data_IF_646980328180
#
_entry.id   IF_646980328180
#
_cell.length_a   1.000
_cell.length_b   1.000
_cell.length_c   1.000
_cell.angle_alpha   90.00
_cell.angle_beta   90.00
_cell.angle_gamma   90.00
#
_symmetry.space_group_name_H-M   'P 1'
#
loop_
_entity.id
_entity.type
_entity.pdbx_description
1 polymer ?
#
# COMPACT_ATOMS: atom_id res chain seq x y z
N UNK A 1 19.69 2.61 -23.76
CA UNK A 1 21.16 2.35 -24.42
C UNK A 1 22.93 2.28 -23.11
N UNK A 2 22.41 3.39 -22.42
CA UNK A 2 23.28 3.35 -21.11
C UNK A 2 23.70 2.27 -20.12
N UNK A 3 22.40 1.66 -20.37
CA UNK A 3 22.33 0.40 -19.17
C UNK A 3 22.68 -1.04 -19.54
N UNK A 4 22.71 -0.64 -21.14
CA UNK A 4 22.87 -2.38 -21.97
C UNK A 4 21.74 -3.16 -21.47
N UNK A 5 20.29 -2.62 -21.27
CA UNK A 5 19.47 -3.81 -21.24
C UNK A 5 18.48 -3.95 -22.21
N UNK A 6 17.67 -4.90 -22.13
CA UNK A 6 16.80 -5.01 -23.64
C UNK A 6 15.21 -5.45 -22.65
N UNK A 7 14.70 -4.06 -23.12
CA UNK A 7 12.94 -3.61 -22.31
C UNK A 7 12.03 -3.96 -23.16
N UNK A 8 11.20 -5.28 -23.21
CA UNK A 8 10.11 -5.44 -23.79
C UNK A 8 8.90 -5.32 -23.24
N UNK A 9 8.25 -4.13 -23.64
CA UNK A 9 7.20 -3.35 -23.32
C UNK A 9 5.85 -4.35 -24.08
N UNK A 10 4.45 -4.46 -23.33
CA UNK A 10 3.23 -5.21 -23.82
C UNK A 10 3.35 -6.55 -23.82
N UNK A 11 4.83 -7.27 -22.90
CA UNK A 11 5.01 -8.36 -23.14
C UNK A 11 4.70 -8.94 -21.70
N UNK A 12 3.64 -9.52 -21.45
CA UNK A 12 3.19 -11.05 -20.78
C UNK A 12 3.62 -12.02 -20.61
N UNK A 13 4.41 -12.58 -19.21
CA UNK A 13 4.71 -13.81 -19.14
C UNK A 13 3.75 -14.34 -18.84
N UNK A 14 3.10 -15.89 -19.10
CA UNK A 14 2.27 -16.87 -18.78
C UNK A 14 2.91 -17.80 -18.07
N UNK A 15 3.95 -18.55 -17.84
CA UNK A 15 4.20 -19.41 -17.24
C UNK A 15 5.69 -19.58 -16.84
N UNK A 16 5.92 -19.80 -15.98
CA UNK A 16 8.15 -20.08 -15.56
C UNK A 16 7.73 -21.29 -15.53
N UNK A 17 8.43 -22.44 -16.43
CA UNK A 17 9.07 -23.79 -15.62
C UNK A 17 10.57 -23.39 -15.19
N UNK A 18 10.46 -23.58 -14.26
CA UNK A 18 11.82 -23.44 -13.12
C UNK A 18 12.81 -24.72 -13.24
N UNK A 19 12.50 -25.76 -13.72
CA UNK A 19 13.13 -27.30 -14.11
C UNK A 19 14.08 -26.70 -15.61
N UNK A 20 13.37 -26.53 -16.71
CA UNK A 20 13.92 -26.24 -17.96
C UNK A 20 14.90 -24.91 -17.91
N UNK A 21 14.43 -23.92 -16.69
CA UNK A 21 15.26 -22.32 -16.59
C UNK A 21 14.49 -21.45 -17.26
N UNK A 22 13.03 -21.67 -18.16
CA UNK A 22 12.99 -20.87 -19.16
C UNK A 22 11.01 -20.31 -18.95
N UNK A 23 11.23 -18.78 -19.22
CA UNK A 23 9.94 -17.91 -19.22
C UNK A 23 9.12 -18.25 -20.32
N UNK A 24 7.86 -18.57 -20.15
CA UNK A 24 6.70 -18.65 -21.23
C UNK A 24 6.59 -17.09 -21.44
N UNK A 25 6.11 -16.68 -22.55
CA UNK A 25 5.56 -15.62 -22.63
C UNK A 25 4.13 -15.61 -23.63
N UNK A 26 3.31 -14.94 -23.49
CA UNK A 26 1.52 -14.98 -24.13
C UNK A 26 1.94 -14.56 -25.55
N UNK A 27 1.87 -15.93 -26.04
CA UNK A 27 2.26 -15.63 -27.66
C UNK A 27 3.51 -16.92 -28.20
N UNK A 28 3.70 -17.62 -26.69
CA UNK A 28 4.37 -18.55 -27.15
C UNK A 28 5.62 -18.90 -27.48
N UNK A 29 6.08 -17.69 -27.41
CA UNK A 29 7.77 -17.05 -27.06
C UNK A 29 8.55 -17.73 -25.66
N UNK A 30 9.30 -18.41 -25.86
CA UNK A 30 10.24 -19.06 -24.55
C UNK A 30 11.30 -18.60 -24.66
N UNK A 31 11.72 -17.83 -23.51
CA UNK A 31 12.86 -17.21 -22.95
C UNK A 31 13.84 -18.11 -22.02
N UNK A 32 15.08 -18.73 -22.28
CA UNK A 32 15.71 -19.38 -21.29
C UNK A 32 16.81 -18.46 -20.49
N UNK A 33 16.55 -18.73 -19.30
CA UNK A 33 17.68 -17.43 -18.16
C UNK A 33 18.49 -18.28 -17.23
N UNK A 34 19.47 -17.76 -17.18
CA UNK A 34 20.61 -18.13 -16.00
C UNK A 34 20.33 -17.73 -14.65
N UNK A 35 19.45 -16.88 -14.64
CA UNK A 35 18.86 -15.84 -13.18
C UNK A 35 17.59 -15.66 -13.43
N UNK A 36 16.44 -15.21 -12.68
CA UNK A 36 15.29 -14.83 -12.95
C UNK A 36 14.82 -13.98 -11.12
N UNK A 37 13.95 -13.08 -12.13
CA UNK A 37 14.05 -11.56 -11.06
C UNK A 37 12.45 -11.63 -11.04
N UNK A 38 11.81 -12.15 -10.20
CA UNK A 38 10.11 -11.83 -10.14
C UNK A 38 10.19 -10.46 -9.44
N UNK A 39 9.69 -9.48 -10.35
CA UNK A 39 9.57 -8.08 -9.63
C UNK A 39 8.24 -7.49 -9.85
N UNK A 40 7.04 -8.65 -9.47
CA UNK A 40 5.62 -8.78 -10.03
C UNK A 40 5.03 -7.40 -9.23
N UNK A 41 5.82 -7.11 -8.36
CA UNK A 41 4.84 -5.89 -7.55
C UNK A 41 3.36 -6.26 -6.94
N UNK A 42 2.51 -5.79 -6.42
CA UNK A 42 1.47 -6.12 -6.01
C UNK A 42 0.13 -5.72 -7.07
N UNK A 43 -1.22 -5.96 -6.56
CA UNK A 43 -2.60 -5.82 -6.98
C UNK A 43 -3.57 -5.64 -6.02
N UNK A 44 -4.33 -4.65 -6.62
CA UNK A 44 -5.66 -3.50 -5.72
C UNK A 44 -6.14 -5.12 -5.16
N UNK A 45 -6.14 -4.47 -3.54
CA UNK A 45 -7.30 -5.86 -3.30
C UNK A 45 -9.17 -5.23 -3.67
N UNK A 46 -9.78 -5.96 -3.94
CA UNK A 46 -11.28 -5.95 -4.69
C UNK A 46 -11.90 -6.15 -3.61
N UNK A 47 -13.05 -5.91 -2.58
CA UNK A 47 -13.84 -6.47 -1.58
C UNK A 47 -15.09 -6.80 -2.58
N UNK A 48 -15.92 -7.48 -1.98
CA UNK A 48 -17.17 -8.70 -2.66
C UNK A 48 -18.17 -7.71 -2.29
N UNK A 49 -18.17 -6.33 -3.57
CA UNK A 49 -19.41 -5.42 -3.87
C UNK A 49 -19.92 -5.77 -4.21
N UNK A 50 -21.29 -5.87 -4.35
CA UNK A 50 -22.72 -6.33 -5.21
C UNK A 50 -23.09 -4.76 -5.96
N UNK A 51 -24.15 -5.51 -6.22
CA UNK A 51 -24.69 -4.27 -7.34
C UNK A 51 -24.56 -3.90 -8.81
N UNK A 52 -25.29 -3.63 -9.69
CA UNK A 52 -25.32 -3.32 -11.24
C UNK A 52 -23.88 -2.30 -11.42
N UNK A 53 -23.14 -1.95 -10.75
CA UNK A 53 -22.33 -0.81 -10.86
C UNK A 53 -21.20 -1.03 -10.33
N UNK A 54 -21.14 -2.67 -9.49
CA UNK A 54 -19.53 -2.79 -8.91
C UNK A 54 -18.67 -3.16 -10.04
N UNK A 55 -18.90 -3.00 -10.69
CA UNK A 55 -17.62 -3.45 -12.36
C UNK A 55 -16.93 -2.01 -12.55
N UNK A 56 -17.58 -0.71 -12.28
CA UNK A 56 -17.51 0.39 -12.52
C UNK A 56 -16.71 1.78 -11.19
N UNK A 57 -16.35 0.29 -9.83
CA UNK A 57 -15.87 1.08 -9.31
C UNK A 57 -13.86 1.03 -9.36
N UNK A 58 -13.51 1.93 -9.43
CA UNK A 58 -11.98 2.24 -9.75
C UNK A 58 -11.45 2.20 -8.74
N UNK A 59 -9.80 1.49 -8.99
CA UNK A 59 -8.83 1.80 -8.01
C UNK A 59 -7.69 2.21 -8.93
N UNK A 60 -6.60 2.72 -7.96
CA UNK A 60 -6.09 3.20 -8.78
C UNK A 60 -4.33 2.64 -8.13
N UNK A 61 -3.60 1.77 -8.79
CA UNK A 61 -2.25 1.10 -8.46
C UNK A 61 -1.03 1.26 -9.45
N UNK A 62 -1.56 1.93 -10.86
CA UNK A 62 -0.55 2.28 -11.92
C UNK A 62 -1.05 3.98 -12.78
N UNK A 63 -0.26 3.74 -13.51
CA UNK A 63 0.03 5.45 -14.27
C UNK A 63 -1.71 5.60 -15.19
N UNK A 64 -2.00 3.78 -15.72
CA UNK A 64 -3.14 3.50 -16.95
C UNK A 64 -4.49 3.76 -15.47
N UNK A 65 -4.29 3.24 -14.19
CA UNK A 65 -5.58 3.30 -13.25
C UNK A 65 -5.55 5.22 -13.43
N UNK A 66 -4.55 5.60 -12.91
CA UNK A 66 -4.69 7.20 -12.58
C UNK A 66 -5.51 7.52 -13.68
N UNK A 67 -4.89 7.76 -15.02
CA UNK A 67 -5.32 8.34 -16.66
C UNK A 67 -6.90 7.74 -16.20
N UNK A 68 -7.26 6.74 -16.36
CA UNK A 68 -8.81 6.53 -16.05
C UNK A 68 -9.48 7.27 -15.55
N UNK A 69 -8.94 7.25 -13.92
CA UNK A 69 -9.65 7.87 -12.87
C UNK A 69 -10.16 9.03 -13.20
N UNK A 70 -8.81 10.10 -13.63
CA UNK A 70 -8.91 11.41 -13.96
C UNK A 70 -9.81 11.64 -15.18
N UNK A 71 -10.11 10.64 -16.23
CA UNK A 71 -10.43 10.79 -17.30
C UNK A 71 -12.26 10.75 -17.32
N UNK A 72 -12.79 10.16 -16.12
CA UNK A 72 -13.86 9.83 -15.25
C UNK A 72 -14.61 11.07 -14.73
N UNK A 73 -13.27 11.41 -14.18
CA UNK A 73 -13.23 12.61 -13.34
C UNK A 73 -13.95 13.90 -13.96
N UNK A 74 -13.05 13.91 -14.81
CA UNK A 74 -13.46 15.35 -16.50
C UNK A 74 -14.57 14.94 -17.12
N UNK A 75 -14.93 13.51 -17.49
CA UNK A 75 -16.29 13.35 -19.04
C UNK A 75 -17.62 13.41 -18.06
N UNK A 76 -17.74 13.16 -16.84
CA UNK A 76 -19.06 13.54 -15.84
C UNK A 76 -18.90 15.06 -15.41
N UNK A 77 -17.79 16.00 -15.28
CA UNK A 77 -17.75 16.92 -14.43
C UNK A 77 -18.15 16.72 -13.37
N UNK A 78 -17.42 15.60 -12.90
CA UNK A 78 -17.59 15.24 -11.29
C UNK A 78 -17.46 16.29 -9.97
N UNK A 79 -18.25 16.23 -9.30
CA UNK A 79 -18.06 17.34 -7.88
C UNK A 79 -17.54 16.23 -6.78
N UNK A 80 -18.44 15.09 -6.64
CA UNK A 80 -18.42 14.15 -5.44
C UNK A 80 -17.69 12.54 -5.48
N UNK A 81 -17.02 12.50 -5.14
CA UNK A 81 -16.12 11.12 -4.96
C UNK A 81 -16.53 10.30 -3.61
N UNK A 82 -17.01 9.09 -4.01
CA UNK A 82 -17.11 7.80 -2.92
C UNK A 82 -15.48 7.40 -2.59
N UNK A 83 -15.17 7.34 -1.39
CA UNK A 83 -14.34 6.61 -1.14
C UNK A 83 -14.23 5.65 -0.05
N UNK A 84 -14.20 4.15 -0.78
CA UNK A 84 -13.47 2.94 0.23
C UNK A 84 -12.46 2.53 0.64
N UNK A 85 -12.74 2.84 1.87
CA UNK A 85 -11.43 2.77 2.73
C UNK A 85 -10.52 4.10 3.16
N UNK A 86 -10.68 4.26 4.69
CA UNK A 86 -9.74 4.97 5.12
C UNK A 86 -7.95 5.02 5.49
N UNK A 87 -7.63 4.20 4.72
CA UNK A 87 -6.18 3.76 4.79
C UNK A 87 -5.60 4.79 4.50
N UNK A 88 -3.90 4.33 4.05
CA UNK A 88 -3.16 5.46 3.43
C UNK A 88 -3.47 6.04 2.37
N UNK A 89 -3.67 5.38 1.38
CA UNK A 89 -4.29 6.10 -0.10
C UNK A 89 -5.34 6.23 0.00
N UNK A 90 -6.20 5.55 0.43
CA UNK A 90 -8.18 6.72 0.78
C UNK A 90 -7.81 7.95 1.82
N UNK A 91 -7.06 8.38 2.60
CA UNK A 91 -6.78 9.50 3.13
C UNK A 91 -5.80 10.34 2.01
N UNK A 92 -4.94 10.17 1.35
CA UNK A 92 -3.95 10.41 0.24
C UNK A 92 -4.61 11.09 -0.95
N UNK A 93 -5.75 10.13 -1.14
CA UNK A 93 -6.90 10.86 -2.45
C UNK A 93 -7.65 11.63 -1.49
N UNK A 94 -8.22 11.40 -0.59
CA UNK A 94 -9.57 11.87 0.29
C UNK A 94 -8.48 13.36 -0.08
N UNK A 95 -7.24 13.61 0.46
CA UNK A 95 -6.75 15.46 0.81
C UNK A 95 -6.76 15.62 -0.40
N UNK A 96 -6.35 15.27 -1.60
CA UNK A 96 -5.66 15.88 -2.42
C UNK A 96 -7.20 15.83 -3.54
N UNK A 97 -8.15 15.46 -3.17
CA UNK A 97 -9.88 15.53 -4.08
C UNK A 97 -10.31 16.69 -3.50
N UNK A 98 -10.19 16.80 -1.92
CA UNK A 98 -10.34 17.84 -1.36
C UNK A 98 -9.30 19.24 -1.71
N UNK A 99 -8.29 19.24 -1.96
CA UNK A 99 -7.64 20.58 -2.89
C UNK A 99 -7.73 20.67 -4.11
N UNK A 100 -8.44 19.44 -4.71
CA UNK A 100 -9.24 19.78 -5.99
C UNK A 100 -10.27 20.71 -6.53
N UNK A 101 -11.07 20.99 -5.05
CA UNK A 101 -11.88 21.52 -5.00
C UNK A 101 -13.31 20.78 -5.72
N UNK A 102 -13.11 18.84 -4.87
CA UNK A 102 -14.14 18.01 -5.10
C UNK A 102 -14.68 18.28 -3.37
N UNK A 103 -16.20 17.43 -3.24
CA UNK A 103 -16.37 16.62 -2.23
C UNK A 103 -15.78 15.10 -2.32
N UNK A 104 -15.75 15.06 -0.82
CA UNK A 104 -15.70 13.76 -0.51
C UNK A 104 -16.15 13.21 0.56
N UNK A 105 -16.84 11.91 0.26
CA UNK A 105 -17.57 11.19 1.51
C UNK A 105 -16.62 9.73 1.29
N UNK A 106 -15.90 9.31 2.99
CA UNK A 106 -15.18 7.94 2.75
C UNK A 106 -15.75 7.32 3.98
N UNK A 107 -15.74 5.78 3.56
CA UNK A 107 -16.29 4.58 4.02
C UNK A 107 -15.48 4.02 5.02
N UNK A 108 -15.13 3.46 5.96
CA UNK A 108 -14.02 2.63 6.59
C UNK A 108 -14.56 1.62 7.58
N UNK A 109 -14.47 0.16 8.21
CA UNK A 109 -15.39 -0.72 9.29
C UNK A 109 -14.44 -0.18 10.55
N UNK A 110 -13.06 0.56 10.23
CA UNK A 110 -11.97 0.70 11.32
C UNK A 110 -13.03 2.15 11.92
N UNK A 111 -12.34 2.70 12.93
CA UNK A 111 -12.80 3.37 13.75
C UNK A 111 -12.75 5.34 13.36
N UNK A 112 -11.34 5.23 12.90
CA UNK A 112 -10.21 6.37 12.58
C UNK A 112 -9.99 6.31 11.23
N UNK A 113 -9.02 7.51 10.65
CA UNK A 113 -8.45 7.44 9.54
C UNK A 113 -7.00 7.06 9.80
N UNK A 114 -6.77 6.03 9.23
CA UNK A 114 -5.16 5.47 9.31
C UNK A 114 -5.38 4.26 9.82
N UNK A 115 -6.47 3.12 10.40
CA UNK A 115 -6.47 2.89 12.04
C UNK A 115 -5.41 1.29 11.74
N UNK A 116 -4.86 1.07 10.43
CA UNK A 116 -3.70 -0.07 10.39
C UNK A 116 -2.17 0.65 11.33
N UNK A 117 -2.16 1.94 11.04
CA UNK A 117 -0.97 2.89 11.22
C UNK A 117 -0.89 3.78 12.14
N UNK A 118 -1.86 4.06 12.81
CA UNK A 118 -2.07 5.08 14.10
C UNK A 118 -3.00 4.97 14.96
N UNK A 119 -2.29 5.14 15.93
CA UNK A 119 -3.19 4.70 17.07
C UNK A 119 -4.47 6.05 17.00
N UNK A 120 -5.50 5.62 17.77
CA UNK A 120 -6.91 6.68 17.47
C UNK A 120 -6.77 7.92 17.60
N UNK A 121 -5.94 8.37 18.81
CA UNK A 121 -6.01 9.87 18.74
C UNK A 121 -5.39 10.44 17.65
N UNK A 122 -4.07 9.64 17.22
CA UNK A 122 -3.85 10.19 15.97
C UNK A 122 -4.49 10.12 14.62
N UNK A 123 -4.90 9.15 14.43
CA UNK A 123 -5.94 8.93 13.95
C UNK A 123 -7.12 9.86 13.55
N UNK A 124 -7.81 10.43 14.74
CA UNK A 124 -8.72 11.32 15.08
C UNK A 124 -8.30 12.57 14.53
N UNK A 125 -6.90 12.95 14.86
CA UNK A 125 -6.62 14.23 14.53
C UNK A 125 -6.20 14.35 12.57
N UNK A 126 -6.14 13.50 12.42
CA UNK A 126 -6.03 13.24 10.78
C UNK A 126 -7.33 13.52 10.02
N UNK A 127 -8.35 12.95 10.89
CA UNK A 127 -9.92 12.83 10.57
C UNK A 127 -10.76 14.50 10.95
N UNK A 128 -9.98 14.86 12.00
CA UNK A 128 -10.50 16.06 11.85
C UNK A 128 -10.16 17.51 11.04
N UNK A 129 -9.02 17.25 10.36
CA UNK A 129 -8.25 17.94 9.74
C UNK A 129 -8.71 18.09 8.21
N UNK A 130 -9.16 16.49 8.11
CA UNK A 130 -9.90 16.17 6.94
C UNK A 130 -11.20 16.75 6.07
N UNK A 131 -11.66 16.70 7.76
CA UNK A 131 -13.49 17.18 8.25
C UNK A 131 -13.56 18.68 7.95
N UNK A 132 -12.58 19.29 8.72
CA UNK A 132 -12.54 20.95 7.97
C UNK A 132 -12.50 21.22 6.87
N UNK A 133 -11.35 20.39 6.28
CA UNK A 133 -11.69 21.25 4.70
C UNK A 133 -12.34 20.09 3.72
N UNK A 134 -13.48 19.57 4.55
CA UNK A 134 -14.91 19.17 4.02
C UNK A 134 -15.11 17.49 3.27
N UNK A 135 -14.31 16.53 4.25
CA UNK A 135 -14.84 15.65 4.04
C UNK A 135 -15.91 15.00 4.77
N UNK A 136 -16.50 13.79 4.70
CA UNK A 136 -17.20 13.25 5.28
C UNK A 136 -16.23 11.52 5.55
N UNK A 137 -16.50 11.09 7.04
CA UNK A 137 -16.14 9.76 7.26
C UNK A 137 -17.28 9.20 7.61
N UNK A 138 -17.54 7.53 7.07
CA UNK A 138 -18.40 6.85 7.54
C UNK A 138 -17.44 5.85 8.26
N UNK A 139 -17.43 5.78 9.76
CA UNK A 139 -16.91 4.72 10.23
C UNK A 139 -17.67 3.98 10.91
N UNK A 140 -17.27 2.23 10.94
CA UNK A 140 -17.86 0.89 11.52
C UNK A 140 -18.71 0.55 10.06
N UNK A 141 -19.63 1.35 9.12
CA UNK A 141 -20.25 0.38 8.56
C UNK A 141 -18.86 0.00 7.17
N UNK A 142 -19.58 -0.98 6.18
CA UNK A 142 -18.91 -1.72 5.28
C UNK A 142 -19.74 -1.22 4.18
N UNK A 143 -19.17 -1.07 2.79
CA UNK A 143 -19.98 -0.62 1.52
C UNK A 143 -20.69 -2.00 1.10
N UNK A 144 -21.48 -2.19 0.91
CA UNK A 144 -22.01 -3.51 0.37
C UNK A 144 -22.70 -3.51 -1.26
N UNK A 145 -23.15 -2.96 -1.56
CA UNK A 145 -23.60 -2.42 -3.25
C UNK A 145 -22.93 -1.02 -3.78
N UNK A 146 -23.13 -1.00 -4.92
CA UNK A 146 -22.59 0.02 -5.82
C UNK A 146 -23.59 0.03 -6.77
N UNK A 147 -24.64 1.00 -6.69
CA UNK A 147 -25.53 0.81 -8.24
C UNK A 147 -25.70 2.36 -8.61
N UNK A 148 -26.23 1.88 -10.07
CA UNK A 148 -26.23 3.08 -10.57
C UNK A 148 -27.23 4.39 -10.16
N UNK A 149 -27.24 5.39 -10.25
CA UNK A 149 -28.48 6.15 -9.63
C UNK A 149 -28.30 7.53 -10.80
N UNK A 150 -29.32 7.68 -11.44
CA UNK A 150 -28.95 8.92 -12.40
C UNK A 150 -27.86 8.76 -13.56
N UNK A 151 -26.94 9.83 -13.26
CA UNK A 151 -25.71 10.36 -14.14
C UNK A 151 -24.14 9.36 -13.18
N UNK A 152 -24.72 9.21 -11.45
CA UNK A 152 -23.65 8.87 -10.84
C UNK A 152 -23.80 7.39 -10.31
N UNK A 153 -23.81 7.56 -8.95
CA UNK A 153 -23.56 6.09 -8.27
C UNK A 153 -24.18 6.45 -7.01
N UNK A 154 -25.17 5.24 -6.56
CA UNK A 154 -25.56 4.85 -4.92
C UNK A 154 -24.67 3.61 -4.24
N UNK A 155 -23.41 4.04 -3.02
CA UNK A 155 -22.93 3.41 -2.73
C UNK A 155 -23.60 2.85 -1.61
N UNK A 156 -24.23 1.89 -1.16
CA UNK A 156 -25.29 1.54 -0.04
C UNK A 156 -23.98 0.81 0.69
N UNK A 157 -24.46 0.83 2.49
CA UNK A 157 -23.41 0.49 3.80
C UNK A 157 -24.72 -0.64 4.37
N UNK A 158 -23.80 -1.37 4.67
CA UNK A 158 -24.53 -2.29 5.71
C UNK A 158 -25.12 -2.06 6.86
N UNK A 159 -25.51 -1.16 7.15
CA UNK A 159 -25.84 -0.48 8.29
C UNK A 159 -27.68 0.37 7.64
N UNK A 160 -27.54 0.36 6.15
CA UNK A 160 -28.99 0.89 5.18
C UNK A 160 -28.45 2.43 4.71
N UNK A 161 -27.66 2.94 5.40
CA UNK A 161 -27.27 4.47 4.86
C UNK A 161 -26.59 4.09 3.52
N UNK A 162 -26.65 5.55 3.04
CA UNK A 162 -26.32 5.20 1.14
C UNK A 162 -25.79 6.71 1.24
N UNK A 163 -23.97 6.39 0.30
CA UNK A 163 -23.78 7.58 -0.03
C UNK A 163 -24.25 7.66 -1.77
N UNK A 164 -24.50 9.12 -2.13
CA UNK A 164 -24.60 9.14 -3.42
C UNK A 164 -23.14 9.98 -3.74
N UNK A 165 -22.93 9.84 -5.06
CA UNK A 165 -21.41 9.65 -5.59
C UNK A 165 -21.31 10.06 -7.31
N UNK A 166 -20.37 11.14 -7.82
CA UNK A 166 -20.47 10.92 -9.28
C UNK A 166 -19.54 9.81 -9.86
N UNK A 167 -18.59 10.13 -8.94
CA UNK A 167 -17.55 8.35 -8.72
C UNK A 167 -17.06 8.12 -7.63
N UNK A 168 -16.68 6.37 -7.47
CA UNK A 168 -16.56 5.47 -6.61
C UNK A 168 -15.07 4.92 -6.92
N UNK A 169 -13.90 5.71 -5.35
CA UNK A 169 -12.80 4.98 -5.87
C UNK A 169 -12.61 3.87 -4.69
N UNK A 170 -11.87 2.58 -4.85
CA UNK A 170 -12.02 1.71 -3.57
C UNK A 170 -10.44 1.78 -3.48
N UNK A 171 -10.05 2.13 -2.19
CA UNK A 171 -8.67 1.97 -1.57
C UNK A 171 -8.20 1.50 -0.53
N UNK A 172 -8.93 0.19 -0.18
CA UNK A 172 -9.11 -0.55 0.92
C UNK A 172 -7.57 -1.03 0.91
N UNK A 173 -6.36 -1.10 -0.30
CA UNK A 173 -5.52 -1.90 -0.10
C UNK A 173 -4.64 -2.50 -0.93
N UNK A 174 -3.33 -3.15 -1.10
CA UNK A 174 -2.70 -3.72 -1.96
C UNK A 174 -2.48 -5.48 -1.25
N UNK A 175 -2.40 -6.32 -2.49
CA UNK A 175 -1.70 -7.56 -1.74
C UNK A 175 -0.54 -8.11 -2.92
N UNK A 176 0.74 -8.80 -2.55
CA UNK A 176 1.28 -9.29 -3.52
C UNK A 176 1.14 -10.36 -4.56
N UNK A 177 1.55 -9.92 -6.13
CA UNK A 177 1.03 -10.74 -6.66
C UNK A 177 2.18 -11.84 -6.92
N UNK A 178 1.21 -13.28 -6.39
CA UNK A 178 2.10 -14.14 -6.10
C UNK A 178 1.51 -15.31 -7.36
N UNK A 179 0.48 -15.20 -7.96
CA UNK A 179 0.24 -16.07 -8.94
C UNK A 179 1.06 -17.19 -9.93
N UNK A 180 1.81 -16.35 -10.21
CA UNK A 180 3.00 -16.49 -11.08
C UNK A 180 3.72 -17.61 -10.53
N UNK A 181 4.23 -17.30 -9.43
CA UNK A 181 4.95 -17.84 -8.88
C UNK A 181 4.52 -19.33 -8.79
N UNK A 182 3.65 -18.86 -7.53
CA UNK A 182 2.42 -20.05 -7.06
C UNK A 182 2.29 -21.25 -7.99
N UNK A 183 2.19 -20.89 -9.69
CA UNK A 183 1.71 -21.61 -10.69
C UNK A 183 3.15 -22.42 -10.97
N UNK A 184 4.05 -21.83 -10.55
CA UNK A 184 5.67 -22.39 -10.93
C UNK A 184 6.04 -23.40 -9.89
N UNK A 185 5.76 -23.81 -8.76
CA UNK A 185 5.86 -24.03 -7.77
C UNK A 185 6.99 -23.46 -6.76
N UNK A 186 7.11 -22.01 -7.05
CA UNK A 186 7.54 -21.47 -6.07
C UNK A 186 6.79 -20.92 -4.97
N UNK A 187 7.23 -21.25 -3.32
CA UNK A 187 6.87 -20.89 -2.38
C UNK A 187 6.04 -19.61 -2.16
N UNK A 188 4.70 -19.71 -1.85
CA UNK A 188 4.28 -18.15 -1.19
C UNK A 188 3.61 -18.60 -0.07
N UNK A 189 3.52 -17.31 0.75
CA UNK A 189 2.98 -17.04 2.10
C UNK A 189 2.08 -15.70 1.67
N UNK A 190 2.11 -14.48 2.48
CA UNK A 190 1.82 -13.53 2.02
C UNK A 190 2.23 -12.78 1.03
N UNK A 191 3.86 -12.97 0.86
CA UNK A 191 4.18 -13.04 -0.77
C UNK A 191 4.97 -13.75 -1.49
N UNK A 192 6.03 -13.86 -2.24
CA UNK A 192 6.48 -15.22 -2.53
C UNK A 192 7.78 -14.82 -1.49
N UNK A 193 7.99 -16.07 -1.25
CA UNK A 193 8.72 -16.46 0.50
C UNK A 193 9.89 -16.42 -0.15
N UNK A 194 10.92 -15.15 0.32
CA UNK A 194 12.59 -15.53 0.16
C UNK A 194 13.06 -15.41 0.86
N UNK A 195 14.68 -16.08 1.48
CA UNK A 195 16.12 -15.51 2.36
C UNK A 195 16.11 -14.07 2.02
N UNK A 196 17.14 -14.06 2.92
CA UNK A 196 17.83 -12.72 2.96
C UNK A 196 18.69 -12.29 2.24
N UNK A 197 18.86 -13.37 0.95
CA UNK A 197 19.85 -12.89 0.06
C UNK A 197 19.21 -12.67 -1.48
N UNK A 198 17.39 -12.52 -1.04
CA UNK A 198 15.98 -12.87 -1.92
C UNK A 198 15.82 -13.66 -2.67
N UNK A 199 16.97 -15.12 -2.36
CA UNK A 199 16.65 -16.43 -3.09
C UNK A 199 15.29 -16.98 -2.34
N UNK A 200 14.61 -17.48 -3.69
CA UNK A 200 13.56 -18.27 -3.89
C UNK A 200 13.70 -19.85 -3.12
N UNK A 201 12.84 -20.89 -3.41
CA UNK A 201 13.01 -22.30 -2.80
C UNK A 201 13.28 -22.49 -4.49
N UNK A 202 13.32 -21.57 -5.45
CA UNK A 202 13.83 -22.43 -6.90
C UNK A 202 14.91 -22.32 -7.01
N UNK A 203 15.86 -23.04 -7.30
CA UNK A 203 17.59 -22.59 -7.99
C UNK A 203 16.92 -21.32 -8.83
N UNK A 204 18.71 -20.61 -8.82
CA UNK A 204 18.55 -19.41 -9.60
C UNK A 204 17.18 -17.99 -9.52
N UNK A 205 16.52 -18.39 -9.15
CA UNK A 205 15.07 -17.43 -9.14
C UNK A 205 14.66 -16.35 -7.59
N UNK A 206 14.70 -15.48 -8.01
CA UNK A 206 14.99 -14.46 -7.03
C UNK A 206 13.38 -13.68 -6.76
N UNK A 207 13.41 -13.28 -5.93
CA UNK A 207 11.95 -11.89 -5.86
C UNK A 207 12.38 -11.19 -5.36
N UNK A 208 11.91 -9.36 -5.65
CA UNK A 208 11.70 -8.68 -4.59
C UNK A 208 10.77 -7.45 -4.61
N UNK A 209 10.67 -6.60 -4.22
CA UNK A 209 9.86 -5.28 -3.88
C UNK A 209 8.28 -5.75 -3.41
N UNK A 210 7.37 -5.37 -3.81
CA UNK A 210 6.10 -5.64 -3.27
C UNK A 210 5.10 -7.37 -3.35
N UNK A 211 5.74 -7.60 -4.26
CA UNK A 211 5.62 -9.15 -4.35
C UNK A 211 6.21 -10.21 -3.56
N UNK A 212 7.55 -9.79 -2.95
CA UNK A 212 8.23 -10.56 -2.12
C UNK A 212 7.78 -10.43 -0.32
N UNK A 213 7.95 -11.82 0.14
CA UNK A 213 8.51 -11.93 1.65
C UNK A 213 9.79 -12.15 1.32
N UNK A 214 10.73 -11.10 2.49
CA UNK A 214 11.75 -11.60 2.78
C UNK A 214 11.63 -11.59 4.01
N UNK A 215 12.39 -12.78 4.52
CA UNK A 215 12.61 -13.35 5.46
C UNK A 215 10.92 -12.99 6.70
N UNK A 216 10.05 -13.37 6.04
CA UNK A 216 9.12 -13.04 6.73
C UNK A 216 8.28 -11.63 6.48
N UNK A 217 8.66 -10.74 5.94
CA UNK A 217 8.23 -9.11 6.02
C UNK A 217 7.68 -8.91 4.93
N UNK A 218 6.77 -8.49 4.75
CA UNK A 218 5.90 -8.04 3.64
C UNK A 218 6.04 -6.29 3.75
N UNK A 219 6.76 -5.63 2.81
CA UNK A 219 6.95 -4.56 3.18
C UNK A 219 6.51 -3.77 1.51
N UNK A 220 5.45 -3.44 1.59
CA UNK A 220 4.98 -2.53 0.30
C UNK A 220 5.24 -0.74 0.27
N UNK A 221 6.29 -0.64 0.22
CA UNK A 221 7.06 0.48 0.23
C UNK A 221 8.39 0.63 -1.04
N UNK A 222 8.76 2.22 -1.15
CA UNK A 222 9.36 2.29 -1.67
C UNK A 222 11.10 2.12 -0.95
N UNK A 223 11.21 2.21 0.26
CA UNK A 223 12.62 2.36 0.50
C UNK A 223 12.78 0.87 0.53
N UNK A 224 12.42 0.13 1.45
CA UNK A 224 12.83 -1.86 1.00
C UNK A 224 12.94 -2.35 -0.01
N UNK A 225 12.06 -1.86 -1.01
CA UNK A 225 12.37 -2.26 -2.75
C UNK A 225 13.58 -1.62 -3.08
N UNK A 226 14.03 -0.16 -2.42
CA UNK A 226 15.38 0.08 -2.84
C UNK A 226 16.47 -0.46 -2.23
N UNK A 227 16.18 -0.92 -0.88
CA UNK A 227 17.24 -1.49 -0.25
C UNK A 227 17.63 -3.27 -1.09
N UNK A 228 16.73 -4.00 -1.13
CA UNK A 228 16.25 -5.25 -1.57
C UNK A 228 16.98 -5.24 -3.16
N UNK A 229 16.81 -4.06 -4.17
CA UNK A 229 17.25 -4.21 -5.70
C UNK A 229 19.05 -3.49 -5.21
N UNK A 230 19.17 -3.30 -4.43
CA UNK A 230 20.94 -2.71 -4.29
C UNK A 230 21.56 -4.23 -3.34
N UNK A 231 20.56 -4.51 -2.48
CA UNK A 231 21.33 -6.29 -2.19
C UNK A 231 21.56 -7.24 -3.20
N UNK A 232 20.59 -7.25 -4.11
CA UNK A 232 20.18 -8.47 -5.38
C UNK A 232 21.10 -8.33 -6.28
N UNK A 233 21.68 -6.68 -6.57
CA UNK A 233 22.54 -6.19 -7.45
C UNK A 233 23.73 -6.43 -7.22
N UNK A 234 24.15 -6.84 -6.00
CA UNK A 234 25.59 -6.88 -5.80
C UNK A 234 25.43 -8.74 -5.44
N UNK A 235 24.50 -9.12 -5.15
CA UNK A 235 24.56 -10.96 -5.04
C UNK A 235 24.62 -11.56 -6.14
N UNK A 236 23.92 -10.73 -7.70
CA UNK A 236 24.00 -11.52 -9.00
C UNK A 236 25.21 -10.74 -9.52
N UNK A 237 25.88 -10.03 -9.08
CA UNK A 237 27.06 -9.67 -9.78
C UNK A 237 28.35 -10.75 -8.71
N UNK A 238 28.28 -11.27 -7.73
CA UNK A 238 28.74 -12.50 -7.55
C UNK A 238 29.44 -12.04 -6.01
N UNK A 239 28.85 -10.90 -5.35
CA UNK A 239 29.06 -10.49 -3.95
C UNK A 239 27.56 -10.98 -2.94
N UNK A 240 27.98 -12.38 -2.69
CA UNK A 240 26.60 -12.47 -1.92
C UNK A 240 26.54 -11.34 -0.88
N UNK A 241 25.02 -10.83 -0.63
CA UNK A 241 24.68 -10.04 0.33
C UNK A 241 23.60 -9.56 0.82
N UNK A 242 23.47 -9.90 1.83
CA UNK A 242 21.99 -9.77 2.75
C UNK A 242 21.27 -8.39 2.44
N UNK A 243 20.03 -8.59 2.43
CA UNK A 243 19.54 -7.01 2.65
C UNK A 243 19.59 -7.24 4.27
N UNK A 244 19.25 -6.16 4.35
CA UNK A 244 18.93 -5.53 5.74
C UNK A 244 17.69 -4.29 5.80
N UNK A 245 16.68 -4.28 6.62
CA UNK A 245 15.83 -3.35 6.87
C UNK A 245 16.15 -2.23 7.97
N UNK A 246 16.40 -1.31 7.88
CA UNK A 246 16.86 -0.39 8.82
C UNK A 246 15.33 -0.03 9.32
N UNK A 247 15.17 0.91 10.61
CA UNK A 247 13.82 1.71 10.77
C UNK A 247 13.60 2.31 9.35
N UNK A 248 12.11 2.40 9.25
CA UNK A 248 11.87 2.61 7.49
C UNK A 248 10.74 3.46 8.09
N UNK A 249 10.04 5.15 8.64
CA UNK A 249 8.86 5.70 9.15
C UNK A 249 8.92 6.20 7.41
N UNK A 250 7.22 5.91 7.29
CA UNK A 250 6.22 6.19 6.42
C UNK A 250 5.80 7.83 6.40
N UNK A 251 6.05 8.24 5.55
CA UNK A 251 5.40 9.54 5.28
C UNK A 251 4.31 9.53 4.78
N UNK A 252 2.93 9.79 4.93
CA UNK A 252 1.32 9.79 4.42
C UNK A 252 1.53 11.06 3.61
N UNK A 253 0.94 11.35 2.87
CA UNK A 253 1.15 12.93 1.91
C UNK A 253 -0.22 13.01 2.04
N UNK A 254 -0.41 13.71 3.26
CA UNK A 254 -1.75 14.42 3.42
C UNK A 254 -1.28 15.60 4.33
N UNK A 255 -1.12 16.73 3.27
CA UNK A 255 -0.70 17.84 3.67
C UNK A 255 -1.99 18.94 4.41
N UNK A 256 -3.15 18.49 4.83
CA UNK A 256 -4.28 18.82 6.07
C UNK A 256 -3.68 19.12 7.07
N UNK A 257 -3.14 17.39 7.29
CA UNK A 257 -2.36 17.00 8.91
C UNK A 257 -0.97 15.77 8.33
N UNK A 258 -0.24 16.64 8.12
CA UNK A 258 1.21 16.03 7.51
C UNK A 258 1.39 14.36 8.81
N UNK A 259 1.47 13.34 8.34
CA UNK A 259 1.69 12.53 9.07
C UNK A 259 2.93 11.33 8.70
N UNK A 260 4.04 11.03 9.91
CA UNK A 260 4.95 10.19 9.68
C UNK A 260 4.94 9.31 10.71
N UNK A 261 4.84 8.20 10.22
CA UNK A 261 4.48 6.65 11.48
C UNK A 261 5.83 5.50 11.14
N UNK A 262 6.01 5.03 12.11
CA UNK A 262 7.00 3.99 12.59
C UNK A 262 5.95 2.65 13.14
N UNK A 263 5.00 2.16 12.44
CA UNK A 263 4.04 1.30 13.46
C UNK A 263 5.17 -0.14 14.57
N UNK A 264 4.55 -0.05 15.37
CA UNK A 264 5.73 -1.40 16.27
C UNK A 264 4.95 -2.25 15.79
N UNK A 265 5.90 -3.78 15.70
CA UNK A 265 5.57 -4.84 15.31
C UNK A 265 4.47 -5.36 15.58
N UNK A 266 3.20 -6.00 15.22
CA UNK A 266 2.01 -6.67 15.39
C UNK A 266 1.65 -7.12 16.72
N UNK A 267 3.10 -7.71 17.38
CA UNK A 267 2.93 -8.63 18.44
C UNK A 267 4.07 -8.07 19.79
N UNK A 268 4.37 -6.70 19.24
CA UNK A 268 5.34 -5.81 20.30
C UNK A 268 4.53 -5.78 21.32
N UNK A 269 4.98 -5.85 22.77
CA UNK A 269 4.78 -5.85 24.05
C UNK A 269 5.03 -4.41 24.48
N UNK A 270 4.38 -3.27 24.54
CA UNK A 270 4.17 -2.44 24.86
C UNK A 270 3.03 -0.98 25.12
N UNK A 271 3.11 -0.04 25.51
CA UNK A 271 1.90 1.17 25.07
C UNK A 271 2.29 2.69 24.23
N UNK A 272 1.75 2.96 23.82
CA UNK A 272 1.46 4.23 23.62
C UNK A 272 1.43 5.34 24.56
N UNK A 273 2.16 6.66 24.59
CA UNK A 273 2.55 7.88 25.41
C UNK A 273 2.26 8.61 24.02
N UNK A 274 1.41 9.67 25.06
CA UNK A 274 0.87 10.76 23.65
C UNK A 274 1.69 12.13 24.20
N UNK A 275 1.89 12.74 24.07
CA UNK A 275 2.58 14.45 23.92
C UNK A 275 2.03 15.31 22.38
N UNK A 276 1.16 16.71 23.18
CA UNK A 276 1.02 17.67 22.06
C UNK A 276 -0.82 17.50 22.20
N UNK A 277 -1.28 18.15 21.40
CA UNK A 277 -2.93 18.18 21.36
C UNK A 277 -2.80 18.10 19.64
N UNK A 278 -4.32 17.86 19.36
CA UNK A 278 -4.35 18.01 17.92
C UNK A 278 -3.93 19.54 17.30
N UNK A 279 -3.39 19.82 15.67
CA UNK A 279 -3.43 18.17 14.95
C UNK A 279 -2.08 17.65 15.57
N UNK A 280 -0.92 18.56 16.42
CA UNK A 280 0.43 18.18 16.80
C UNK A 280 0.49 17.31 17.57
N UNK A 281 0.26 15.86 17.24
CA UNK A 281 0.55 14.75 18.40
C UNK A 281 1.66 14.36 18.16
N UNK A 282 2.59 13.37 19.16
CA UNK A 282 3.78 12.72 19.08
C UNK A 282 3.53 11.27 20.13
N UNK A 283 3.00 10.65 19.43
CA UNK A 283 2.60 8.93 20.15
C UNK A 283 3.95 8.65 19.81
N UNK A 284 4.31 8.04 20.81
CA UNK A 284 5.70 6.83 21.04
C UNK A 284 5.18 5.80 21.95
N UNK A 285 5.15 4.68 21.34
CA UNK A 285 4.98 3.06 21.61
C UNK A 285 6.57 2.69 22.01
N UNK A 286 6.38 2.54 23.23
CA UNK A 286 7.29 1.88 24.48
C UNK A 286 6.84 0.73 24.95
N UNK A 287 8.34 -0.09 25.16
CA UNK A 287 7.97 -1.65 25.80
C UNK A 287 7.98 -0.94 27.40
N UNK A 288 7.81 -1.93 27.93
CA UNK A 288 8.10 -2.04 29.30
C UNK A 288 9.22 -1.82 29.73
N UNK A 289 10.68 -2.09 29.60
CA UNK A 289 11.73 -1.50 29.74
C UNK A 289 12.34 0.07 29.18
N UNK A 290 10.67 0.90 28.73
CA UNK A 290 11.31 2.23 28.34
C UNK A 290 11.75 2.07 26.58
N UNK A 291 12.22 1.33 26.13
CA UNK A 291 12.62 1.37 24.85
C UNK A 291 11.63 1.87 23.75
N UNK A 292 12.31 2.17 22.75
CA UNK A 292 11.31 3.01 21.64
C UNK A 292 10.92 2.05 20.68
N UNK A 293 9.61 1.48 20.42
CA UNK A 293 9.78 0.22 19.43
C UNK A 293 8.40 0.64 18.19
N UNK A 294 8.33 1.78 18.28
CA UNK A 294 7.06 2.42 17.19
C UNK A 294 7.06 4.08 17.53
N UNK A 295 6.50 4.68 16.53
CA UNK A 295 5.90 6.03 16.67
C UNK A 295 5.01 6.38 15.95
N UNK A 296 4.16 7.57 16.18
CA UNK A 296 3.43 8.44 14.78
C UNK A 296 3.01 9.76 14.88
N UNK A 297 3.44 10.37 14.73
CA UNK A 297 3.64 11.40 14.45
C UNK A 297 2.51 12.23 13.53
N UNK A 298 2.07 13.70 14.17
CA UNK A 298 1.07 14.27 13.24
C UNK A 298 1.41 15.68 13.24
N UNK A 299 0.71 16.70 12.16
CA UNK A 299 1.43 17.98 12.27
C UNK A 299 2.59 18.33 12.24
N UNK A 300 3.16 19.01 13.14
CA UNK A 300 4.31 19.61 12.94
C UNK A 300 5.40 18.61 13.72
N UNK A 301 4.76 17.99 14.53
CA UNK A 301 5.19 16.69 15.24
C UNK A 301 6.64 15.96 14.67
N UNK A 302 5.77 15.64 13.22
CA UNK A 302 6.53 15.10 12.06
C UNK A 302 8.21 15.44 12.17
N UNK A 303 8.54 17.08 12.67
CA UNK A 303 10.00 17.40 12.65
C UNK A 303 11.15 16.31 13.40
N UNK A 304 10.19 15.64 14.21
CA UNK A 304 10.97 14.84 14.80
C UNK A 304 11.20 13.65 14.40
N UNK A 305 11.05 12.92 13.26
CA UNK A 305 11.24 12.04 12.80
C UNK A 305 12.05 11.63 12.68
N UNK A 306 13.51 12.29 12.16
CA UNK A 306 14.56 11.65 11.60
C UNK A 306 15.36 11.69 13.22
N UNK A 307 14.97 11.90 14.17
CA UNK A 307 15.96 11.47 15.76
C UNK A 307 15.12 10.45 16.36
N UNK A 308 13.64 10.45 16.16
CA UNK A 308 13.11 9.51 16.73
C UNK A 308 13.38 7.63 15.87
N UNK A 309 13.28 8.29 14.68
CA UNK A 309 13.92 6.63 13.81
C UNK A 309 15.37 6.16 13.96
N UNK A 310 16.09 6.71 14.71
CA UNK A 310 17.43 6.15 15.33
C UNK A 310 17.41 5.46 16.50
N UNK A 311 16.30 5.90 17.11
CA UNK A 311 16.08 5.26 18.76
C UNK A 311 15.54 3.67 17.70
N UNK A 312 14.85 3.71 16.99
CA UNK A 312 13.95 2.03 16.82
C UNK A 312 14.83 1.27 16.09
N UNK A 313 14.24 -0.27 16.61
CA UNK A 313 15.17 -1.01 16.01
C UNK A 313 15.11 -1.36 14.61
N UNK A 314 15.85 -2.21 14.07
CA UNK A 314 16.05 -2.67 12.46
C UNK A 314 14.62 -3.29 12.17
N UNK A 315 13.95 -2.77 11.24
CA UNK A 315 13.04 -4.35 10.78
C UNK A 315 13.68 -5.82 10.80
N UNK A 316 14.74 -5.62 9.67
CA UNK A 316 15.65 -6.69 9.67
C UNK A 316 17.39 -6.51 9.63
N UNK A 317 17.42 -6.59 10.62
CA UNK A 317 19.34 -6.83 11.14
C UNK A 317 20.05 -7.32 10.43
#
# INVERSE_FOLDING_TARGET
>A
EQLNVTVRTRTRVASIDTHLQTVHLEGGEALPYSELVLALGAELIRPPIGGDAAEDVLGVNDLDDYRRFQDLLAAKGARKVAIIGAGLIGCEFTNDLLNGGFTVEAVDPMGWCLPTLLPEQSGRAVQAALEEKGATFHFGPLATEVNRAGEGYAVTLNNGDTIEADAVLCAVGVRPRTTLASDAGIEVNRGIVTDRQLRTNAPNVYAMGDCAEVAGHVLVYVAPLMAAARALAATLAGETTDVSYPAMPVAIKTPACPVVVSPPAKDADGEWHFEGDAPDIKALFRSGAGELLGFALTGQAVKERMALAKELPAILG
#
